data_IF_499951764196
#
_entry.id   IF_499951764196
#
_cell.length_a   1.000
_cell.length_b   1.000
_cell.length_c   1.000
_cell.angle_alpha   90.00
_cell.angle_beta   90.00
_cell.angle_gamma   90.00
#
_symmetry.space_group_name_H-M   'P 1'
#
loop_
_entity.id
_entity.type
_entity.pdbx_description
1 polymer ?
#
# COMPACT_ATOMS: atom_id res chain seq x y z
N UNK A 1 26.23 -2.94 14.96
CA UNK A 1 25.53 -3.56 13.64
C UNK A 1 24.35 -3.81 13.56
N UNK A 2 23.76 -3.76 12.96
CA UNK A 2 22.15 -3.26 13.03
C UNK A 2 21.77 -4.89 12.98
N UNK A 3 20.90 -5.14 14.02
CA UNK A 3 20.42 -6.50 13.90
C UNK A 3 19.70 -7.08 13.38
N UNK A 4 19.41 -8.42 12.80
CA UNK A 4 18.96 -8.94 11.66
C UNK A 4 17.32 -9.08 11.46
N UNK A 5 16.52 -8.78 10.40
CA UNK A 5 15.58 -8.51 10.49
C UNK A 5 15.11 -9.85 10.69
N UNK A 6 13.75 -10.03 11.38
CA UNK A 6 12.84 -11.20 10.68
C UNK A 6 11.90 -10.91 9.59
N UNK A 7 12.02 -11.39 8.73
CA UNK A 7 11.09 -11.83 7.38
C UNK A 7 10.12 -12.22 7.67
N UNK A 8 9.83 -13.13 8.40
CA UNK A 8 8.74 -13.54 8.27
C UNK A 8 7.47 -13.02 8.89
N UNK A 9 8.03 -12.65 10.35
CA UNK A 9 6.68 -11.55 11.23
C UNK A 9 6.77 -10.23 10.12
N UNK A 10 7.75 -9.67 9.58
CA UNK A 10 7.68 -8.39 8.53
C UNK A 10 6.61 -9.05 7.93
N UNK A 11 6.68 -9.67 7.24
CA UNK A 11 6.13 -9.75 5.89
C UNK A 11 4.54 -10.52 6.39
N UNK A 12 4.03 -11.07 7.40
CA UNK A 12 2.82 -11.27 8.17
C UNK A 12 2.23 -10.40 8.61
N UNK A 13 2.80 -9.54 9.28
CA UNK A 13 2.59 -8.28 10.07
C UNK A 13 2.11 -6.71 8.73
N UNK A 14 3.11 -7.14 7.51
CA UNK A 14 2.55 -6.20 6.73
C UNK A 14 1.38 -6.58 5.56
N UNK A 15 1.09 -7.84 5.49
CA UNK A 15 -0.09 -8.36 5.07
C UNK A 15 -1.11 -7.98 5.81
N UNK A 16 -1.49 -8.53 6.71
CA UNK A 16 -2.53 -8.07 7.83
C UNK A 16 -2.51 -7.19 7.73
N UNK A 17 -2.06 -6.02 7.71
CA UNK A 17 -1.80 -4.40 7.86
C UNK A 17 -2.51 -4.35 6.92
N UNK A 18 -1.72 -4.47 5.99
CA UNK A 18 -1.95 -4.13 4.37
C UNK A 18 -3.59 -4.54 4.18
N UNK A 19 -4.27 -5.65 4.27
CA UNK A 19 -5.51 -5.58 4.14
C UNK A 19 -6.44 -4.72 5.02
N UNK A 20 -6.33 -4.83 6.24
CA UNK A 20 -6.98 -3.71 7.35
C UNK A 20 -6.39 -2.11 6.45
N UNK A 21 -5.40 -1.93 5.83
CA UNK A 21 -5.39 -0.47 5.35
C UNK A 21 -6.54 0.47 4.01
N UNK A 22 -6.58 -1.25 3.71
CA UNK A 22 -6.94 -1.20 1.93
C UNK A 22 -8.56 -1.15 2.23
N UNK A 23 -9.21 -2.30 3.12
CA UNK A 23 -10.29 -1.90 3.20
C UNK A 23 -10.73 -0.11 4.35
N UNK A 24 -10.08 0.46 5.03
CA UNK A 24 -10.15 1.43 5.53
C UNK A 24 -10.05 2.74 4.21
N UNK A 25 -8.89 2.49 3.68
CA UNK A 25 -9.18 3.38 2.13
C UNK A 25 -10.09 3.52 1.38
N UNK A 26 -10.75 2.02 1.03
CA UNK A 26 -11.82 1.83 0.22
C UNK A 26 -13.17 2.72 0.87
N UNK A 27 -13.23 2.08 2.60
CA UNK A 27 -14.23 3.21 2.79
C UNK A 27 -14.27 4.04 3.43
N UNK A 28 -13.64 5.28 3.75
CA UNK A 28 -12.91 6.87 3.35
C UNK A 28 -13.72 6.95 2.42
N UNK A 29 -13.09 6.46 1.00
CA UNK A 29 -13.46 7.14 -0.18
C UNK A 29 -14.58 6.90 -0.54
N UNK A 30 -15.09 5.41 -0.65
CA UNK A 30 -16.53 5.65 -0.45
C UNK A 30 -17.66 6.78 0.18
N UNK A 31 -17.15 7.40 1.76
CA UNK A 31 -18.47 8.19 1.93
C UNK A 31 -17.60 9.28 1.76
N UNK A 32 -16.23 9.52 1.49
CA UNK A 32 -15.92 11.12 1.36
C UNK A 32 -16.60 11.70 -0.50
N UNK A 33 -16.72 10.94 -1.11
CA UNK A 33 -17.78 11.40 -2.19
C UNK A 33 -19.10 10.49 -2.26
N UNK A 34 -19.48 10.40 -1.42
CA UNK A 34 -20.91 9.93 -1.23
C UNK A 34 -21.25 8.85 -2.34
N UNK A 35 -20.64 7.95 -2.14
CA UNK A 35 -20.64 7.01 -3.17
C UNK A 35 -20.43 6.95 -4.76
N UNK A 36 -20.43 7.97 -5.16
CA UNK A 36 -19.79 8.44 -6.21
C UNK A 36 -18.07 8.85 -6.67
N UNK A 37 -17.52 7.55 -6.58
CA UNK A 37 -16.31 8.03 -6.86
C UNK A 37 -15.80 7.47 -8.48
N UNK A 38 -15.24 8.33 -8.93
CA UNK A 38 -14.71 8.17 -10.16
C UNK A 38 -12.83 7.10 -9.85
N UNK A 39 -13.39 6.72 -11.29
CA UNK A 39 -11.76 5.64 -10.57
C UNK A 39 -10.53 6.80 -10.59
N UNK A 40 -10.41 7.77 -11.33
CA UNK A 40 -9.01 8.74 -11.11
C UNK A 40 -9.25 8.81 -9.56
N UNK A 41 -10.37 9.79 -9.09
CA UNK A 41 -9.93 10.21 -7.41
C UNK A 41 -10.02 8.75 -6.77
N UNK A 42 -10.04 7.76 -6.85
CA UNK A 42 -9.68 6.13 -6.42
C UNK A 42 -7.91 6.33 -6.12
N UNK A 43 -7.67 6.15 -7.43
CA UNK A 43 -6.34 6.15 -7.88
C UNK A 43 -5.58 7.13 -7.01
N UNK A 44 -5.66 8.44 -7.20
CA UNK A 44 -5.05 9.85 -6.87
C UNK A 44 -5.07 9.67 -5.43
N UNK A 45 -6.12 9.09 -4.51
CA UNK A 45 -6.44 9.21 -3.16
C UNK A 45 -5.46 7.71 -2.77
N UNK A 46 -5.60 6.78 -3.12
CA UNK A 46 -4.82 5.35 -2.81
C UNK A 46 -3.24 5.60 -3.04
N UNK A 47 -2.90 6.45 -4.15
CA UNK A 47 -1.74 6.91 -4.26
C UNK A 47 -1.18 7.87 -3.71
N UNK A 48 -1.55 8.61 -2.89
CA UNK A 48 -1.32 9.75 -2.33
C UNK A 48 -1.04 9.07 -0.42
N UNK A 49 -1.89 8.34 -0.28
CA UNK A 49 -1.56 7.83 1.18
C UNK A 49 -0.73 6.56 1.02
N UNK A 50 -0.68 5.82 0.28
CA UNK A 50 0.50 4.72 0.02
C UNK A 50 1.95 5.79 -0.19
N UNK A 51 2.42 6.62 -1.07
CA UNK A 51 3.14 7.76 -1.49
C UNK A 51 3.65 7.87 0.27
N UNK A 52 2.78 8.48 1.14
CA UNK A 52 2.97 8.82 2.54
C UNK A 52 3.47 7.83 3.38
N UNK A 53 2.86 6.45 3.59
CA UNK A 53 3.06 5.28 3.97
C UNK A 53 4.52 4.59 3.88
N UNK A 54 4.88 4.87 2.27
CA UNK A 54 6.16 4.38 1.98
C UNK A 54 7.28 5.31 2.68
N UNK A 55 7.33 6.48 2.49
CA UNK A 55 8.18 7.31 3.01
C UNK A 55 8.24 7.28 4.18
N UNK A 56 7.29 7.59 5.05
CA UNK A 56 7.19 7.06 6.30
C UNK A 56 7.58 5.58 7.16
N UNK A 57 7.76 4.66 6.34
CA UNK A 57 8.05 3.62 6.53
C UNK A 57 9.55 3.49 5.89
N UNK A 58 10.38 4.03 5.31
CA UNK A 58 12.00 3.89 5.19
C UNK A 58 12.51 4.59 5.74
N UNK A 59 11.89 6.22 6.36
CA UNK A 59 12.46 7.25 7.28
C UNK A 59 12.70 6.48 8.68
N UNK A 60 11.35 5.85 8.49
CA UNK A 60 11.79 4.80 9.83
C UNK A 60 12.32 3.70 9.81
N UNK A 61 12.76 3.03 8.55
CA UNK A 61 13.65 1.76 8.44
C UNK A 61 15.02 2.28 8.44
N UNK A 62 15.39 3.63 8.29
CA UNK A 62 16.57 4.20 7.91
C UNK A 62 17.22 4.50 9.84
N UNK A 63 16.56 5.04 10.52
CA UNK A 63 16.11 5.63 11.98
C UNK A 63 16.42 3.99 13.07
N UNK A 64 15.80 3.40 12.89
CA UNK A 64 15.64 2.12 13.76
C UNK A 64 17.24 1.27 13.68
N UNK A 65 17.34 1.02 14.57
CA UNK A 65 18.49 0.04 15.52
C UNK A 65 17.78 -1.04 15.27
N UNK A 66 17.14 -1.66 16.20
CA UNK A 66 16.31 -2.83 17.05
C UNK A 66 15.23 -3.23 15.56
N UNK A 67 16.12 -4.89 15.90
CA UNK A 67 14.84 -5.63 14.21
C UNK A 67 13.97 -5.61 14.43
N UNK A 68 12.93 -5.37 15.73
CA UNK A 68 11.45 -5.44 15.81
C UNK A 68 10.63 -4.06 15.20
N UNK A 69 11.78 -2.75 15.01
CA UNK A 69 10.99 -1.36 14.49
C UNK A 69 11.59 -1.79 13.26
N UNK A 70 13.04 -2.00 12.50
CA UNK A 70 13.04 -2.20 10.71
C UNK A 70 12.06 -3.19 10.75
N UNK A 71 11.51 -4.58 11.10
CA UNK A 71 10.69 -5.07 10.55
C UNK A 71 9.02 -4.58 10.66
N UNK A 72 8.84 -3.84 11.93
CA UNK A 72 7.81 -2.87 11.42
C UNK A 72 7.93 -1.79 10.59
N UNK A 73 8.88 -1.00 10.31
CA UNK A 73 9.01 -0.31 9.09
C UNK A 73 8.81 -0.93 7.67
N UNK A 74 9.26 -2.56 7.76
CA UNK A 74 8.91 -2.68 6.35
C UNK A 74 7.62 -3.47 6.52
N UNK A 75 6.64 -3.87 7.29
CA UNK A 75 5.23 -3.76 7.56
C UNK A 75 4.60 -2.29 7.10
N UNK A 76 5.06 -1.54 6.95
CA UNK A 76 4.27 -0.23 6.86
C UNK A 76 4.64 -0.17 5.20
N UNK A 77 5.75 -0.26 4.69
CA UNK A 77 6.61 -0.44 3.41
C UNK A 77 5.46 -1.49 2.41
N UNK A 78 5.22 -2.37 2.87
CA UNK A 78 4.50 -3.84 2.20
C UNK A 78 2.87 -3.16 1.95
N UNK A 79 2.44 -3.35 3.36
CA UNK A 79 0.87 -2.55 3.66
C UNK A 79 0.24 -2.29 2.44
N UNK A 80 0.58 -0.94 1.84
CA UNK A 80 0.12 -0.25 0.58
C UNK A 80 0.66 -1.21 -0.89
N UNK A 81 1.65 -1.56 -0.70
CA UNK A 81 2.21 -2.80 -1.63
C UNK A 81 0.91 -3.53 -2.39
N UNK A 82 0.86 -4.31 -1.18
CA UNK A 82 -0.51 -5.84 -1.29
C UNK A 82 -1.70 -5.37 -2.13
N UNK A 83 -2.12 -4.14 -2.11
CA UNK A 83 -3.08 -4.28 -2.74
C UNK A 83 -2.45 -2.87 -4.01
N UNK A 84 -1.79 -2.73 -4.31
CA UNK A 84 -0.82 -2.28 -5.54
C UNK A 84 -0.19 -3.09 -6.27
N UNK A 85 -0.31 -4.45 -6.24
CA UNK A 85 0.30 -5.48 -6.98
C UNK A 85 -0.84 -6.38 -7.28
N UNK A 86 -2.04 -5.92 -6.82
CA UNK A 86 -3.14 -6.41 -7.24
C UNK A 86 -3.80 -5.36 -8.45
N UNK A 87 -3.87 -4.43 -8.30
CA UNK A 87 -4.62 -3.66 -9.24
C UNK A 87 -3.59 -3.54 -10.14
N UNK A 88 -1.92 -3.69 -9.96
CA UNK A 88 -1.05 -2.97 -11.06
C UNK A 88 -1.35 -5.22 -12.06
N UNK A 89 -1.88 -5.98 -11.45
CA UNK A 89 -2.34 -7.06 -12.05
C UNK A 89 -3.81 -7.25 -12.70
N UNK A 90 -4.25 -6.66 -12.08
CA UNK A 90 -5.82 -6.24 -12.87
C UNK A 90 -5.44 -5.44 -13.90
N UNK A 91 -4.70 -4.48 -13.80
CA UNK A 91 -4.65 -3.73 -15.15
C UNK A 91 -4.06 -4.01 -16.20
N UNK A 92 -2.85 -4.93 -15.74
CA UNK A 92 -2.66 -5.85 -16.91
C UNK A 92 -2.77 -6.22 -17.32
N UNK A 93 -3.81 -7.92 -16.77
CA UNK A 93 -4.31 -8.59 -17.30
C UNK A 93 -5.39 -8.43 -17.67
N UNK A 94 -6.67 -7.07 -17.45
CA UNK A 94 -7.79 -6.65 -18.14
C UNK A 94 -7.81 -5.90 -19.21
N UNK A 95 -6.49 -4.87 -19.23
CA UNK A 95 -6.11 -4.38 -19.75
C UNK A 95 -6.65 -2.95 -20.25
N UNK A 96 -6.02 -1.88 -20.61
CA UNK A 96 -6.60 -0.90 -20.82
C UNK A 96 -7.75 -1.04 -22.35
N UNK A 97 -8.79 -0.93 -22.17
CA UNK A 97 -10.30 -0.64 -22.92
C UNK A 97 -9.82 0.55 -24.14
N UNK A 98 -9.19 1.17 -24.38
CA UNK A 98 -9.53 2.40 -24.94
C UNK A 98 -8.42 2.81 -25.87
N UNK A 99 -7.17 2.38 -26.22
CA UNK A 99 -6.24 2.96 -27.32
C UNK A 99 -6.31 2.00 -28.43
N UNK A 100 -7.25 1.49 -29.13
CA UNK A 100 -7.71 0.44 -30.49
C UNK A 100 -8.96 0.78 -30.74
N UNK A 101 -9.38 1.94 -30.39
CA UNK A 101 -10.64 2.57 -31.37
C UNK A 101 -10.49 4.51 -31.78
N UNK A 102 -9.64 4.10 -32.80
CA UNK A 102 -8.98 5.27 -33.84
C UNK A 102 -8.32 4.54 -35.41
#
# INVERSE_FOLDING_TARGET
MKEPIDWIRATFTGAIAGGFLWAIMLKVISIATHEHFAAGDFYRFVSWVSFILIVTGVALYFGANGAVWRGTAIGIILAPLTGWSILLFVNLLLGFPSWRMH
#
